data_IF_553724573383
#
_entry.id   IF_553724573383
#
_cell.length_a   1.000
_cell.length_b   1.000
_cell.length_c   1.000
_cell.angle_alpha   90.00
_cell.angle_beta   90.00
_cell.angle_gamma   90.00
#
_symmetry.space_group_name_H-M   'P 1'
#
loop_
_entity.id
_entity.type
_entity.pdbx_description
1 polymer ?
#
# COMPACT_ATOMS: atom_id res chain seq x y z
N UNK A 1 13.53 -19.41 -1.38
CA UNK A 1 12.96 -18.43 -2.10
C UNK A 1 13.94 -17.31 -0.80
N UNK A 2 15.22 -16.67 -1.36
CA UNK A 2 16.06 -16.01 -0.41
C UNK A 2 15.30 -14.62 -0.01
N UNK A 3 15.97 -14.07 0.74
CA UNK A 3 15.35 -13.03 1.64
C UNK A 3 14.92 -11.62 1.00
N UNK A 4 15.92 -11.73 -0.12
CA UNK A 4 15.98 -10.25 -1.28
C UNK A 4 14.55 -10.22 -2.05
N UNK A 5 14.22 -11.66 -2.61
CA UNK A 5 13.41 -12.42 -3.58
C UNK A 5 11.94 -11.75 -3.10
N UNK A 6 12.19 -11.86 -1.88
CA UNK A 6 10.55 -11.91 -1.03
C UNK A 6 10.21 -10.64 -1.19
N UNK A 7 11.29 -9.59 -0.50
CA UNK A 7 11.73 -8.41 -0.44
C UNK A 7 11.01 -7.76 -1.49
N UNK A 8 11.60 -7.50 -3.04
CA UNK A 8 11.76 -7.65 -4.09
C UNK A 8 9.99 -7.69 -4.73
N UNK A 9 9.59 -8.92 -4.74
CA UNK A 9 8.25 -9.37 -4.77
C UNK A 9 7.22 -8.67 -4.51
N UNK A 10 7.22 -8.07 -3.00
CA UNK A 10 6.45 -7.59 -2.19
C UNK A 10 6.50 -5.46 -2.92
N UNK A 11 8.11 -5.52 -3.21
CA UNK A 11 7.86 -3.91 -3.73
C UNK A 11 6.81 -3.78 -4.71
N UNK A 12 7.55 -4.98 -6.16
CA UNK A 12 6.84 -5.64 -7.16
C UNK A 12 4.67 -5.22 -6.98
N UNK A 13 4.45 -6.02 -5.95
CA UNK A 13 3.45 -5.81 -5.72
C UNK A 13 2.61 -4.34 -5.18
N UNK A 14 3.59 -3.56 -4.55
CA UNK A 14 3.34 -2.39 -4.62
C UNK A 14 3.42 -1.03 -5.34
N UNK A 15 4.14 -1.43 -5.99
CA UNK A 15 4.42 0.05 -7.27
C UNK A 15 2.99 -0.86 -8.02
N UNK A 16 2.73 -1.85 -8.52
CA UNK A 16 1.58 -2.40 -9.08
C UNK A 16 0.15 -1.65 -8.75
N UNK A 17 0.13 -1.87 -6.90
CA UNK A 17 -0.95 -1.07 -6.61
C UNK A 17 -1.45 0.29 -6.34
N UNK A 18 0.09 0.56 -6.77
CA UNK A 18 0.22 2.76 -6.40
C UNK A 18 0.02 2.99 -7.69
N UNK A 19 0.54 2.10 -8.83
CA UNK A 19 0.51 2.95 -10.22
C UNK A 19 -0.13 2.15 -11.07
N UNK A 20 0.12 2.82 -12.33
CA UNK A 20 -0.09 2.19 -13.69
C UNK A 20 1.24 1.76 -14.50
N UNK A 21 1.53 0.74 -14.68
CA UNK A 21 2.70 0.03 -15.25
C UNK A 21 2.12 -0.79 -16.89
N UNK A 22 2.68 -0.07 -17.91
CA UNK A 22 2.83 -0.60 -18.98
C UNK A 22 3.51 -1.28 -19.79
N UNK A 23 4.89 -1.44 -19.31
CA UNK A 23 5.99 -2.08 -19.57
C UNK A 23 6.34 -3.12 -18.72
N UNK A 24 6.85 -4.14 -18.90
CA UNK A 24 8.16 -4.22 -17.67
C UNK A 24 9.59 -3.51 -17.96
N UNK A 25 9.82 -3.16 -19.00
CA UNK A 25 11.07 -2.31 -18.56
C UNK A 25 10.95 -0.95 -17.86
N UNK A 26 9.57 -0.42 -17.65
CA UNK A 26 9.10 0.47 -16.70
C UNK A 26 9.19 0.19 -15.60
N UNK A 27 8.52 -1.26 -14.64
CA UNK A 27 8.80 -1.98 -13.59
C UNK A 27 10.28 -1.75 -13.76
N UNK A 28 11.07 -3.11 -13.97
CA UNK A 28 12.43 -3.09 -13.92
C UNK A 28 13.43 -1.57 -13.74
N UNK A 29 12.73 -0.92 -13.97
CA UNK A 29 14.22 0.73 -13.86
C UNK A 29 13.18 1.32 -12.46
N UNK A 30 11.89 1.21 -12.32
CA UNK A 30 11.12 1.66 -10.82
C UNK A 30 11.94 0.53 -9.61
N UNK A 31 12.24 -0.83 -9.95
CA UNK A 31 12.94 -1.26 -9.21
C UNK A 31 14.16 -1.19 -8.87
N UNK A 32 15.05 -0.63 -10.32
CA UNK A 32 16.11 -0.16 -9.99
C UNK A 32 16.26 1.28 -9.50
N UNK A 33 15.39 1.87 -9.69
CA UNK A 33 15.49 3.33 -8.36
C UNK A 33 15.32 2.81 -7.25
N UNK A 34 14.73 1.84 -6.45
CA UNK A 34 14.57 1.43 -5.05
C UNK A 34 15.76 0.64 -4.75
N UNK A 35 16.82 0.55 -5.42
CA UNK A 35 18.37 -0.27 -5.08
C UNK A 35 18.14 -1.76 -5.19
N UNK A 36 17.14 -2.41 -6.29
CA UNK A 36 16.91 -3.49 -6.55
C UNK A 36 17.96 -3.73 -7.29
N UNK A 37 19.28 -5.03 -7.67
CA UNK A 37 19.47 -5.30 -9.00
C UNK A 37 18.90 -6.35 -9.43
N UNK A 38 18.54 -6.04 -10.77
CA UNK A 38 17.39 -6.92 -11.44
C UNK A 38 17.62 -6.69 -12.91
N UNK A 39 17.02 -8.23 -13.89
CA UNK A 39 17.45 -8.25 -14.87
C UNK A 39 15.73 -8.42 -15.51
N UNK A 40 15.27 -8.03 -16.82
CA UNK A 40 14.42 -8.51 -17.19
C UNK A 40 13.77 -9.87 -17.02
N UNK A 41 14.68 -10.96 -17.08
CA UNK A 41 14.59 -12.64 -17.08
C UNK A 41 14.32 -12.66 -15.48
N UNK A 42 14.73 -11.61 -14.60
CA UNK A 42 14.09 -12.06 -13.09
C UNK A 42 12.88 -11.36 -12.92
N UNK A 43 12.50 -10.13 -13.42
CA UNK A 43 11.41 -9.59 -13.06
C UNK A 43 10.31 -10.40 -13.92
N UNK A 44 10.82 -10.65 -14.91
CA UNK A 44 9.89 -11.69 -15.73
C UNK A 44 9.00 -12.89 -14.94
N UNK A 45 10.05 -13.43 -14.29
CA UNK A 45 10.11 -14.56 -13.67
C UNK A 45 8.95 -14.20 -12.14
N UNK A 46 9.24 -13.21 -11.62
CA UNK A 46 8.66 -12.58 -10.66
C UNK A 46 7.36 -12.50 -10.93
N UNK A 47 6.89 -11.79 -12.03
CA UNK A 47 5.42 -11.46 -12.49
C UNK A 47 4.74 -12.66 -12.76
N UNK A 48 5.24 -13.71 -13.27
CA UNK A 48 4.81 -15.15 -13.32
C UNK A 48 4.14 -15.43 -12.10
N UNK A 49 5.32 -15.40 -11.28
CA UNK A 49 5.26 -16.40 -10.00
C UNK A 49 4.26 -15.59 -8.92
N UNK A 50 4.34 -14.46 -9.31
CA UNK A 50 2.95 -13.56 -8.31
C UNK A 50 1.50 -13.60 -9.59
N UNK A 51 1.29 -14.67 -10.32
CA UNK A 51 0.27 -14.42 -10.90
C UNK A 51 -0.21 -13.01 -11.54
N UNK A 52 0.78 -12.08 -12.54
CA UNK A 52 0.45 -11.03 -12.35
C UNK A 52 0.51 -11.16 -13.90
N UNK A 53 -0.87 -10.39 -15.05
CA UNK A 53 -1.26 -10.37 -15.82
C UNK A 53 -0.73 -9.17 -16.40
N UNK A 54 -1.12 -9.22 -17.29
CA UNK A 54 -1.54 -7.97 -18.85
C UNK A 54 -2.46 -7.52 -19.22
N UNK A 55 -3.68 -6.66 -18.82
CA UNK A 55 -4.78 -6.68 -19.78
C UNK A 55 -5.01 -5.20 -19.58
N UNK A 56 -5.49 -4.96 -20.88
CA UNK A 56 -5.85 -3.41 -21.57
C UNK A 56 -4.46 -2.96 -21.85
N UNK A 57 -3.38 -3.21 -22.11
CA UNK A 57 -2.36 -2.72 -22.39
C UNK A 57 -1.33 -2.63 -20.81
N UNK A 58 -1.80 -2.94 -19.52
CA UNK A 58 -1.35 -2.56 -18.28
C UNK A 58 -1.38 -3.87 -17.65
N UNK A 59 -0.10 -4.24 -16.90
CA UNK A 59 0.11 -5.45 -15.63
C UNK A 59 -1.03 -5.18 -14.57
N UNK A 60 -2.00 -5.89 -14.42
CA UNK A 60 -2.64 -6.10 -13.46
C UNK A 60 -2.52 -7.03 -12.55
N UNK A 61 -2.66 -6.89 -11.03
CA UNK A 61 -2.62 -7.77 -10.39
C UNK A 61 -3.37 -9.39 -10.01
N UNK A 62 -3.11 -10.19 -9.45
CA UNK A 62 -4.72 -10.80 -9.05
C UNK A 62 -5.69 -10.88 -8.51
N UNK A 63 -6.93 -11.22 -8.72
CA UNK A 63 -8.36 -11.22 -8.03
C UNK A 63 -8.13 -11.06 -6.40
N UNK A 64 -7.28 -12.11 -6.04
CA UNK A 64 -7.19 -12.21 -4.72
C UNK A 64 -6.22 -11.26 -3.89
N UNK A 65 -5.24 -10.52 -4.72
CA UNK A 65 -4.38 -9.92 -4.08
C UNK A 65 -5.41 -8.77 -3.58
N UNK A 66 -6.72 -8.41 -4.67
CA UNK A 66 -6.94 -7.29 -4.78
C UNK A 66 -8.17 -7.26 -3.75
N UNK A 67 -8.85 -8.45 -3.57
CA UNK A 67 -9.94 -9.09 -3.00
C UNK A 67 -9.33 -9.40 -1.20
N UNK A 68 -8.12 -9.58 -1.36
CA UNK A 68 -7.77 -9.64 0.42
C UNK A 68 -7.43 -8.26 1.06
N UNK A 69 -6.76 -7.27 0.50
CA UNK A 69 -6.50 -5.98 1.08
C UNK A 69 -8.25 -5.20 1.13
N UNK A 70 -8.84 -5.55 0.18
CA UNK A 70 -10.13 -4.92 -0.15
C UNK A 70 -11.25 -5.27 1.44
N UNK A 71 -10.82 -6.43 1.53
CA UNK A 71 -11.49 -7.30 2.40
C UNK A 71 -11.21 -7.48 4.19
N UNK A 72 -9.80 -7.06 4.31
CA UNK A 72 -9.35 -6.70 5.49
C UNK A 72 -9.85 -4.98 5.96
N UNK A 73 -9.83 -4.20 4.98
CA UNK A 73 -10.55 -2.94 4.92
C UNK A 73 -12.09 -2.42 5.37
N UNK A 74 -12.98 -3.44 4.87
CA UNK A 74 -14.08 -3.65 5.03
C UNK A 74 -14.41 -4.37 6.35
N UNK A 75 -13.61 -4.88 6.71
CA UNK A 75 -13.91 -5.70 7.77
C UNK A 75 -13.23 -4.88 9.20
N UNK A 76 -12.27 -3.73 8.53
CA UNK A 76 -11.47 -2.80 9.86
C UNK A 76 -12.80 -1.59 10.15
N UNK A 77 -13.42 -1.59 8.85
CA UNK A 77 -13.70 0.18 8.96
C UNK A 77 -14.97 0.13 9.96
N UNK A 78 -15.74 -0.94 10.81
CA UNK A 78 -16.60 -0.75 11.50
C UNK A 78 -15.55 -0.41 12.91
N UNK A 79 -14.49 -0.55 13.13
CA UNK A 79 -13.60 -0.36 14.49
C UNK A 79 -13.31 1.59 14.01
N UNK A 80 -13.41 1.80 12.77
CA UNK A 80 -12.76 2.96 12.94
C UNK A 80 -13.83 4.43 12.91
N UNK A 81 -13.64 5.57 13.78
CA UNK A 81 -14.64 6.27 14.75
C UNK A 81 -14.03 7.47 13.98
N UNK A 82 -12.60 8.05 13.33
CA UNK A 82 -12.90 9.38 12.63
C UNK A 82 -11.69 10.01 12.56
N UNK A 83 -11.16 11.11 11.99
CA UNK A 83 -10.12 11.09 11.11
C UNK A 83 -10.07 12.48 11.28
N UNK A 84 -9.03 13.22 11.48
CA UNK A 84 -8.08 14.43 12.00
C UNK A 84 -6.59 14.83 11.00
N UNK A 85 -6.71 16.18 10.40
CA UNK A 85 -5.37 16.25 10.18
C UNK A 85 -4.62 17.28 11.04
N UNK A 86 -3.45 16.56 11.71
CA UNK A 86 -2.38 17.45 13.05
C UNK A 86 -1.41 18.04 11.87
N UNK A 87 -1.17 19.19 11.41
CA UNK A 87 -0.61 20.49 10.17
C UNK A 87 -0.63 19.41 9.17
N UNK A 88 0.40 20.17 8.49
CA UNK A 88 0.37 19.52 6.50
C UNK A 88 0.86 17.45 6.68
N UNK A 89 1.79 17.04 7.90
CA UNK A 89 2.23 15.77 7.31
C UNK A 89 1.76 14.89 8.41
N UNK A 90 1.27 15.42 9.24
CA UNK A 90 0.61 14.07 10.31
C UNK A 90 -0.97 14.33 10.49
N UNK A 91 -1.56 13.16 9.88
CA UNK A 91 -3.13 12.35 10.04
C UNK A 91 -3.24 11.32 11.53
N UNK A 92 -4.23 11.76 12.08
CA UNK A 92 -4.71 11.21 13.48
C UNK A 92 -6.05 10.70 13.14
N UNK A 93 -5.97 9.16 13.32
CA UNK A 93 -6.86 8.02 13.11
C UNK A 93 -7.32 7.68 14.32
N UNK A 94 -8.80 7.89 14.65
CA UNK A 94 -9.03 7.14 15.57
C UNK A 94 -9.71 5.84 15.54
N UNK A 95 -9.83 5.37 16.46
CA UNK A 95 -11.10 4.12 16.53
C UNK A 95 -11.31 3.68 17.75
N UNK A 96 -12.19 2.44 17.79
CA UNK A 96 -12.64 1.79 19.00
C UNK A 96 -11.24 1.53 19.81
N UNK A 97 -10.99 1.58 21.24
CA UNK A 97 -10.52 0.64 22.07
C UNK A 97 -10.09 -0.80 22.01
N UNK A 98 -8.60 -0.74 21.48
CA UNK A 98 -7.87 -2.20 21.00
C UNK A 98 -8.00 -2.25 19.88
N UNK A 99 -8.49 -1.76 19.08
CA UNK A 99 -8.29 -1.87 17.66
C UNK A 99 -7.49 -1.07 16.48
N UNK A 100 -6.92 0.10 17.34
CA UNK A 100 -5.89 0.98 16.23
C UNK A 100 -4.30 0.07 15.70
N UNK A 101 -4.03 -0.59 16.41
CA UNK A 101 -2.95 -1.83 16.19
C UNK A 101 -3.39 -2.62 14.51
N UNK A 102 -4.78 -3.03 14.74
CA UNK A 102 -4.81 -3.78 13.54
C UNK A 102 -5.19 -2.98 12.44
N UNK A 103 -5.75 -2.27 12.82
CA UNK A 103 -5.87 -0.94 11.44
C UNK A 103 -4.82 -0.60 10.79
N UNK A 104 -3.37 -0.25 12.02
CA UNK A 104 -2.35 0.35 11.08
C UNK A 104 -1.35 -0.40 10.75
N UNK A 105 -1.78 -2.04 11.01
CA UNK A 105 -0.86 -3.12 10.45
C UNK A 105 -1.70 -3.32 9.00
N UNK A 106 -3.30 -2.90 8.95
CA UNK A 106 -3.72 -3.66 7.50
C UNK A 106 -3.11 -2.40 6.68
N UNK A 107 -3.06 -0.84 6.92
CA UNK A 107 -2.43 0.20 6.52
C UNK A 107 -0.95 -0.11 5.95
N UNK A 108 -0.46 -0.45 6.54
CA UNK A 108 1.86 -0.50 6.92
C UNK A 108 1.45 -2.00 5.46
N UNK A 109 0.61 -2.81 5.84
CA UNK A 109 0.39 -3.67 4.61
C UNK A 109 0.10 -3.50 3.28
N UNK A 110 -1.16 -2.22 2.70
CA UNK A 110 -1.29 -1.74 2.06
C UNK A 110 -0.10 -0.85 0.92
N UNK A 111 1.01 -0.50 1.86
CA UNK A 111 2.03 -0.01 1.25
C UNK A 111 1.76 1.18 0.24
N UNK A 112 1.04 2.53 0.90
CA UNK A 112 0.34 3.15 -0.16
C UNK A 112 1.67 3.97 -0.01
N UNK A 113 1.85 4.90 -1.19
CA UNK A 113 3.40 5.50 -1.75
C UNK A 113 3.16 6.85 -0.90
N UNK A 114 1.57 7.39 -0.24
CA UNK A 114 1.30 8.61 0.44
C UNK A 114 1.61 8.30 1.94
N UNK A 115 2.25 6.87 2.45
CA UNK A 115 2.43 7.12 3.73
C UNK A 115 4.09 6.63 3.71
N UNK A 116 3.97 7.54 5.09
CA UNK A 116 5.85 7.54 4.87
C UNK A 116 5.76 6.20 6.20
N UNK A 117 4.88 6.35 6.95
CA UNK A 117 4.96 5.55 8.19
C UNK A 117 3.56 5.40 9.42
N UNK A 118 3.50 4.89 10.15
CA UNK A 118 2.21 4.74 10.88
C UNK A 118 3.21 4.19 12.75
N UNK A 119 2.38 4.97 13.26
CA UNK A 119 2.17 4.66 15.14
C UNK A 119 1.05 4.47 15.84
N UNK A 120 0.65 3.52 16.62
CA UNK A 120 -0.74 3.01 17.05
C UNK A 120 -0.41 3.23 18.26
N UNK A 121 -0.98 3.38 19.00
CA UNK A 121 -1.42 3.59 20.58
C UNK A 121 -2.47 2.35 20.48
N UNK A 122 -3.88 2.43 21.62
CA UNK A 122 -4.88 1.57 21.63
C UNK A 122 -6.28 2.05 20.79
N UNK A 123 -6.35 3.19 20.65
CA UNK A 123 -7.26 4.26 20.30
C UNK A 123 -7.25 5.27 18.94
N UNK A 124 -5.63 5.08 19.06
CA UNK A 124 -5.21 6.34 18.03
C UNK A 124 -4.05 5.56 17.21
N UNK A 125 -4.09 6.49 15.79
CA UNK A 125 -2.78 6.06 15.08
C UNK A 125 -2.25 7.44 14.70
N UNK A 126 -1.05 7.50 14.50
CA UNK A 126 -0.70 8.50 13.76
C UNK A 126 -0.13 7.98 12.33
N UNK A 127 -0.57 8.47 11.27
CA UNK A 127 0.12 8.42 9.70
C UNK A 127 0.85 9.46 9.81
N UNK A 128 2.05 9.41 9.33
CA UNK A 128 2.97 10.50 8.64
C UNK A 128 3.02 10.37 7.39
N UNK A 129 3.29 11.53 6.85
CA UNK A 129 2.98 11.89 4.90
C UNK A 129 3.94 12.72 4.90
N UNK A 130 4.73 12.61 4.12
CA UNK A 130 6.04 13.29 3.70
C UNK A 130 5.61 15.40 2.98
N UNK A 131 4.11 15.16 2.73
CA UNK A 131 3.75 16.67 2.39
C UNK A 131 2.51 17.00 2.07
N UNK A 132 1.99 17.87 2.01
CA UNK A 132 0.30 18.51 2.25
C UNK A 132 -0.37 17.60 1.07
N UNK A 133 0.37 17.28 0.24
CA UNK A 133 -0.16 16.51 -1.11
C UNK A 133 -0.20 15.11 -1.14
N UNK A 134 0.33 14.84 -0.37
CA UNK A 134 0.06 13.14 0.30
C UNK A 134 -0.58 13.18 1.22
N UNK A 135 -0.83 14.12 2.00
CA UNK A 135 -2.15 13.87 3.07
C UNK A 135 -3.19 13.75 2.50
N UNK A 136 -3.00 14.70 1.44
CA UNK A 136 -4.62 14.97 0.87
C UNK A 136 -4.86 13.83 0.30
N UNK A 137 -4.21 13.25 -0.75
CA UNK A 137 -4.20 12.16 -0.76
C UNK A 137 -4.78 11.03 0.21
N UNK A 138 -4.24 10.75 1.16
CA UNK A 138 -4.11 9.86 2.42
C UNK A 138 -5.53 9.84 2.72
N UNK A 139 -6.07 11.14 3.22
CA UNK A 139 -7.29 11.68 4.15
C UNK A 139 -8.28 11.37 2.38
N UNK A 140 -8.16 11.75 1.64
CA UNK A 140 -9.00 10.75 0.67
C UNK A 140 -9.33 9.28 0.68
N UNK A 141 -8.12 8.85 0.63
CA UNK A 141 -8.21 7.26 0.40
C UNK A 141 -9.21 6.55 2.23
N UNK A 142 -8.97 7.52 2.83
CA UNK A 142 -8.88 6.82 4.24
C UNK A 142 -10.80 7.18 4.25
N UNK A 143 -11.15 8.63 3.99
CA UNK A 143 -12.68 8.94 3.88
C UNK A 143 -13.39 7.71 3.27
N UNK A 144 -12.65 7.77 2.09
CA UNK A 144 -13.66 6.12 0.96
C UNK A 144 -13.71 4.96 1.40
N UNK A 145 -12.32 4.49 2.12
CA UNK A 145 -12.23 2.92 2.89
C UNK A 145 -13.26 2.99 3.85
N UNK A 146 -12.92 4.02 4.84
CA UNK A 146 -13.94 4.07 6.02
C UNK A 146 -15.14 4.73 6.41
N UNK A 147 -15.65 5.40 5.19
CA UNK A 147 -16.71 6.07 5.31
C UNK A 147 -16.85 6.91 5.92
N UNK A 148 -15.96 7.88 6.37
CA UNK A 148 -15.81 8.67 7.24
C UNK A 148 -15.66 9.80 6.78
#
# INVERSE_FOLDING_TARGET
MDAQQLDRRRTILRILRSGVVHRQADLTRLLRDEGYEVTQSSVSRDLRDLGVFKASGRYVLPPEELTRAQGDFAMLGQFVRGLRRAGASLTVLRTTTGAAQSVAVAIDRADWPEVAGTLSGDDTIFIATASARAQDELVARLQALFRI
#
